data_IF_560583758882
#
_entry.id   IF_560583758882
#
_cell.length_a   1.000
_cell.length_b   1.000
_cell.length_c   1.000
_cell.angle_alpha   90.00
_cell.angle_beta   90.00
_cell.angle_gamma   90.00
#
_symmetry.space_group_name_H-M   'P 1'
#
loop_
_entity.id
_entity.type
_entity.pdbx_description
1 polymer ?
#
# COMPACT_ATOMS: atom_id res chain seq x y z
N UNK A 1 -33.34 3.53 1.60
CA UNK A 1 -32.50 2.07 1.74
C UNK A 1 -31.31 1.53 1.02
N UNK A 2 -30.30 1.90 1.41
CA UNK A 2 -30.19 0.59 2.54
C UNK A 2 -28.54 0.80 2.98
N UNK A 3 -28.10 0.97 4.10
CA UNK A 3 -26.49 1.16 4.47
C UNK A 3 -26.05 0.05 3.94
N UNK A 4 -25.20 0.62 3.15
CA UNK A 4 -23.97 0.45 2.45
C UNK A 4 -22.22 0.57 2.68
N UNK A 5 -21.78 0.05 3.74
CA UNK A 5 -20.67 0.70 4.07
C UNK A 5 -20.20 1.76 5.31
N UNK A 6 -20.37 2.04 6.41
CA UNK A 6 -19.98 2.51 7.45
C UNK A 6 -18.29 2.70 7.35
N UNK A 7 -17.64 2.80 6.14
CA UNK A 7 -16.47 2.59 5.76
C UNK A 7 -15.67 4.30 6.09
N UNK A 8 -14.68 3.64 6.25
CA UNK A 8 -13.42 4.88 6.11
C UNK A 8 -12.99 5.03 4.80
N UNK A 9 -12.81 6.31 4.01
CA UNK A 9 -12.18 5.94 2.67
C UNK A 9 -10.63 5.85 3.05
N UNK A 10 -10.14 5.13 1.76
CA UNK A 10 -8.47 5.04 2.36
C UNK A 10 -8.04 5.11 1.02
N UNK A 11 -7.12 5.77 1.25
CA UNK A 11 -6.44 6.43 0.06
C UNK A 11 -4.65 5.87 0.62
N UNK A 12 -4.63 4.46 -0.48
CA UNK A 12 -3.65 3.33 -0.10
C UNK A 12 -2.91 3.65 -1.73
N UNK A 13 -1.47 3.97 -1.51
CA UNK A 13 -0.65 3.36 -2.24
C UNK A 13 0.45 2.24 -2.12
N UNK A 14 0.46 1.57 -3.45
CA UNK A 14 1.02 0.28 -3.54
C UNK A 14 2.61 0.32 -4.36
N UNK A 15 3.53 -0.34 -4.19
CA UNK A 15 4.76 -0.80 -4.64
C UNK A 15 5.06 -2.16 -4.62
N UNK A 16 5.40 -2.53 -5.79
CA UNK A 16 5.98 -4.28 -5.84
C UNK A 16 7.04 -3.78 -6.61
N UNK A 17 8.07 -4.60 -5.98
CA UNK A 17 9.22 -4.84 -6.66
C UNK A 17 9.95 -5.88 -7.15
N UNK A 18 8.95 -7.25 -7.15
CA UNK A 18 9.12 -8.28 -7.67
C UNK A 18 9.81 -9.56 -6.20
N UNK A 19 11.20 -8.71 -5.36
CA UNK A 19 11.62 -9.64 -4.41
C UNK A 19 10.68 -8.97 -2.91
N UNK A 20 10.21 -7.95 -3.05
CA UNK A 20 9.36 -6.84 -2.10
C UNK A 20 7.63 -6.30 -2.46
N UNK A 21 7.12 -6.03 -1.70
CA UNK A 21 5.90 -5.55 -1.96
C UNK A 21 5.58 -4.83 -0.50
N UNK A 22 5.11 -3.33 -0.68
CA UNK A 22 4.81 -1.99 0.41
C UNK A 22 3.30 -1.22 0.01
N UNK A 23 2.98 -1.56 0.58
CA UNK A 23 1.09 -0.92 0.54
C UNK A 23 1.40 0.64 1.80
N UNK A 24 0.95 1.64 1.79
CA UNK A 24 0.93 2.69 2.73
C UNK A 24 -0.46 3.00 2.64
N UNK A 25 -1.08 3.52 3.76
CA UNK A 25 -2.39 4.25 3.86
C UNK A 25 -1.98 6.07 4.24
N UNK A 26 -2.28 6.81 3.48
CA UNK A 26 -1.66 8.09 3.25
C UNK A 26 -2.35 8.80 4.63
N UNK A 27 -3.57 8.65 4.97
CA UNK A 27 -4.32 9.54 6.04
C UNK A 27 -3.66 9.32 7.22
N UNK A 28 -3.52 7.49 7.74
CA UNK A 28 -3.04 7.23 9.20
C UNK A 28 -1.53 7.05 9.13
N UNK A 29 -1.06 6.85 7.99
CA UNK A 29 0.50 6.90 8.15
C UNK A 29 0.37 4.96 8.21
N UNK A 30 -0.27 4.25 8.61
CA UNK A 30 -0.27 2.97 8.63
C UNK A 30 -0.16 2.39 7.32
N UNK A 31 0.83 0.79 7.21
CA UNK A 31 1.79 0.47 6.27
C UNK A 31 1.33 -1.23 6.19
N UNK A 32 1.99 -2.09 5.53
CA UNK A 32 1.88 -3.25 5.22
C UNK A 32 3.41 -3.44 4.56
N UNK A 33 4.56 -3.86 4.89
CA UNK A 33 5.64 -4.45 3.97
C UNK A 33 5.86 -5.83 4.17
N UNK A 34 6.19 -6.50 2.76
CA UNK A 34 6.50 -7.61 3.14
C UNK A 34 7.91 -8.19 2.08
N UNK A 35 8.75 -8.70 2.51
CA UNK A 35 9.69 -9.37 1.81
C UNK A 35 9.41 -10.75 1.04
N UNK A 36 9.03 -10.66 0.33
CA UNK A 36 8.94 -12.07 -0.70
C UNK A 36 9.36 -12.70 -1.23
N UNK A 37 10.89 -12.59 -1.30
CA UNK A 37 11.68 -14.11 -1.26
C UNK A 37 11.62 -15.12 -0.07
N UNK A 38 11.23 -14.79 0.87
CA UNK A 38 11.28 -15.43 2.71
C UNK A 38 9.46 -15.83 2.79
N UNK A 39 9.17 -14.82 2.32
CA UNK A 39 7.48 -14.23 2.25
C UNK A 39 6.53 -14.08 0.99
N UNK A 40 6.43 -15.40 0.19
CA UNK A 40 5.62 -15.38 -0.72
C UNK A 40 4.20 -15.41 -0.81
N UNK A 41 3.61 -15.82 0.26
CA UNK A 41 2.30 -15.51 0.55
C UNK A 41 1.50 -14.29 1.77
N UNK A 42 2.59 -13.27 1.92
CA UNK A 42 2.29 -12.17 2.81
C UNK A 42 2.07 -12.04 3.90
N UNK A 43 2.11 -13.28 4.90
CA UNK A 43 1.57 -13.88 6.11
C UNK A 43 2.57 -13.14 6.91
N UNK A 44 3.28 -12.53 6.79
CA UNK A 44 4.53 -11.70 8.00
C UNK A 44 4.67 -9.98 7.69
N UNK A 45 4.05 -8.66 8.16
CA UNK A 45 3.89 -7.55 7.77
C UNK A 45 5.15 -6.91 8.83
N UNK A 46 5.98 -6.14 8.24
CA UNK A 46 7.23 -5.87 8.32
C UNK A 46 7.14 -4.34 9.12
N UNK A 47 5.82 -3.97 8.84
CA UNK A 47 5.53 -2.56 8.40
C UNK A 47 6.09 -2.35 9.98
N UNK A 48 7.18 -1.05 10.27
CA UNK A 48 7.39 -0.11 11.74
C UNK A 48 8.54 -1.36 12.25
N UNK A 49 8.86 -2.47 11.49
CA UNK A 49 9.46 -3.11 12.69
C UNK A 49 11.49 -2.88 12.17
N UNK A 50 11.78 -2.61 13.44
CA UNK A 50 13.22 -2.16 13.01
C UNK A 50 13.83 -3.09 12.40
N UNK A 51 14.02 -4.42 12.50
CA UNK A 51 14.92 -4.99 11.30
C UNK A 51 14.59 -4.92 9.69
N UNK A 52 13.42 -3.95 9.66
CA UNK A 52 12.84 -4.17 8.40
C UNK A 52 13.45 -2.85 8.01
N UNK A 53 13.98 -1.53 8.44
CA UNK A 53 14.34 0.10 8.18
C UNK A 53 14.58 -0.02 6.64
N UNK A 54 15.76 -0.81 6.97
CA UNK A 54 16.57 -0.62 4.89
C UNK A 54 15.37 -0.47 4.46
N UNK A 55 14.73 -2.21 4.02
CA UNK A 55 13.40 -2.61 3.34
C UNK A 55 12.59 -1.08 3.24
N UNK A 56 11.97 -0.79 4.21
CA UNK A 56 10.94 0.38 4.65
C UNK A 56 11.92 1.27 3.76
N UNK A 57 12.88 2.02 4.13
CA UNK A 57 13.40 2.99 3.41
C UNK A 57 13.27 2.83 1.69
N UNK A 58 14.08 1.76 1.06
CA UNK A 58 13.89 1.94 -0.20
C UNK A 58 12.55 1.53 -0.91
N UNK A 59 11.77 0.62 0.07
CA UNK A 59 10.66 0.67 -0.70
C UNK A 59 10.05 1.95 -0.94
N UNK A 60 9.67 2.94 0.28
CA UNK A 60 9.18 4.06 0.31
C UNK A 60 9.86 5.61 -0.82
N UNK A 61 11.18 5.08 -0.77
CA UNK A 61 11.71 5.95 -2.48
C UNK A 61 11.02 5.34 -3.42
N UNK A 62 11.08 4.12 -3.62
CA UNK A 62 10.08 3.28 -4.71
C UNK A 62 9.11 4.04 -5.41
N UNK A 63 8.14 4.48 -4.15
CA UNK A 63 6.61 4.60 -4.25
C UNK A 63 7.22 5.74 -4.04
N UNK A 64 7.66 6.91 -3.78
CA UNK A 64 7.59 8.25 -4.40
C UNK A 64 7.97 8.62 -5.66
N UNK A 65 8.86 7.73 -5.73
CA UNK A 65 9.89 8.36 -7.32
C UNK A 65 9.34 7.56 -8.41
N UNK A 66 7.89 7.09 -8.11
CA UNK A 66 7.10 6.33 -9.23
C UNK A 66 7.60 7.41 -10.44
N UNK A 67 8.06 6.96 -11.92
CA UNK A 67 7.84 8.01 -12.69
C UNK A 67 6.21 7.72 -13.34
N UNK A 68 6.20 9.26 -14.29
CA UNK A 68 4.69 9.43 -14.64
C UNK A 68 3.78 9.72 -13.54
N UNK A 69 2.90 10.47 -14.55
CA UNK A 69 1.66 11.17 -13.95
C UNK A 69 0.74 10.42 -12.56
N UNK A 70 0.84 11.08 -11.68
CA UNK A 70 -0.19 10.57 -10.57
C UNK A 70 -1.85 10.84 -11.24
N UNK A 71 -2.78 10.06 -11.26
CA UNK A 71 -4.13 10.44 -11.34
C UNK A 71 -4.50 11.13 -10.09
N UNK A 72 -5.32 12.15 -10.48
CA UNK A 72 -5.94 12.55 -9.21
C UNK A 72 -7.88 12.84 -9.35
N UNK A 73 -8.23 12.53 -10.67
CA UNK A 73 -9.58 12.25 -10.99
C UNK A 73 -9.58 10.78 -11.09
N UNK A 74 -10.57 9.84 -10.53
CA UNK A 74 -11.11 8.74 -11.00
C UNK A 74 -12.41 8.38 -11.15
N UNK A 75 -12.48 7.06 -12.22
CA UNK A 75 -14.01 7.21 -12.61
C UNK A 75 -15.12 6.74 -11.52
N UNK A 76 -16.03 6.81 -12.24
CA UNK A 76 -17.23 6.72 -11.34
C UNK A 76 -17.29 5.37 -11.06
N UNK A 77 -16.81 5.05 -9.46
CA UNK A 77 -17.41 3.29 -9.36
C UNK A 77 -18.45 3.21 -10.17
N UNK A 78 -18.24 1.99 -10.57
CA UNK A 78 -19.61 0.55 -11.58
C UNK A 78 -19.85 -0.03 -10.31
N UNK A 79 -20.48 0.21 -9.50
CA UNK A 79 -21.40 -1.00 -9.06
C UNK A 79 -21.80 0.00 -7.37
N UNK A 80 -22.54 -0.62 -6.93
CA UNK A 80 -22.91 -0.18 -5.22
C UNK A 80 -22.26 -1.47 -4.33
N UNK A 81 -21.21 -0.90 -3.82
CA UNK A 81 -20.71 -1.53 -2.68
C UNK A 81 -22.08 -2.07 -1.43
#
# INVERSE_FOLDING_TARGET
VSASRCGVQLDLRTVHRGDAKLTVELQSGDGELYDLSVDKHEMKNLWNMTKASELQAQMTELLWTRPGAELTEFDMPVGVA
#
